data_IF_050132254235
#
_entry.id   IF_050132254235
#
_cell.length_a   1.000
_cell.length_b   1.000
_cell.length_c   1.000
_cell.angle_alpha   90.00
_cell.angle_beta   90.00
_cell.angle_gamma   90.00
#
_symmetry.space_group_name_H-M   'P 1'
#
loop_
_entity.id
_entity.type
_entity.pdbx_description
1 polymer ?
#
# COMPACT_ATOMS: atom_id res chain seq x y z
N UNK A 1 0.41 -19.47 -29.77
CA UNK A 1 1.04 -18.48 -28.81
C UNK A 1 1.77 -17.85 -29.32
N UNK A 2 1.92 -16.62 -29.32
CA UNK A 2 2.71 -16.03 -29.48
C UNK A 2 3.77 -15.82 -28.48
N UNK A 3 5.03 -16.54 -27.95
CA UNK A 3 6.18 -16.40 -26.54
C UNK A 3 6.10 -15.04 -26.45
N UNK A 4 6.92 -14.36 -24.98
CA UNK A 4 7.20 -12.77 -25.41
C UNK A 4 6.19 -11.70 -25.26
N UNK A 5 5.11 -12.48 -24.66
CA UNK A 5 3.77 -11.04 -25.12
C UNK A 5 3.36 -10.18 -22.98
N UNK A 6 3.39 -11.53 -22.29
CA UNK A 6 3.14 -11.52 -21.15
C UNK A 6 4.74 -11.62 -20.13
N UNK A 7 4.41 -10.52 -19.06
CA UNK A 7 5.33 -11.03 -18.30
C UNK A 7 4.88 -11.28 -16.63
N UNK A 8 5.17 -12.43 -16.09
CA UNK A 8 5.20 -12.62 -14.80
C UNK A 8 6.33 -13.30 -13.78
N UNK A 9 6.52 -12.59 -12.98
CA UNK A 9 7.90 -12.87 -12.13
C UNK A 9 7.26 -13.56 -11.13
N UNK A 10 6.08 -14.22 -10.51
CA UNK A 10 6.19 -15.09 -9.60
C UNK A 10 5.13 -16.17 -9.95
N UNK A 11 4.65 -16.16 -11.12
CA UNK A 11 3.81 -17.12 -11.56
C UNK A 11 2.39 -17.06 -10.87
N UNK A 12 1.86 -17.75 -11.56
CA UNK A 12 -0.53 -17.53 -11.07
C UNK A 12 -1.13 -16.98 -12.05
N UNK A 13 -2.37 -17.65 -11.66
CA UNK A 13 -3.39 -16.81 -12.52
C UNK A 13 -3.85 -15.56 -12.27
N UNK A 14 -3.73 -14.69 -13.26
CA UNK A 14 -4.12 -13.01 -13.27
C UNK A 14 -2.90 -12.33 -12.75
N UNK A 15 -1.68 -12.59 -12.68
CA UNK A 15 -0.49 -12.12 -11.96
C UNK A 15 0.22 -12.08 -13.73
N UNK A 16 -0.26 -11.85 -14.85
CA UNK A 16 0.57 -11.74 -16.45
C UNK A 16 0.23 -10.11 -16.59
N UNK A 17 1.33 -9.19 -16.45
CA UNK A 17 1.65 -7.78 -17.03
C UNK A 17 2.16 -7.79 -18.76
N UNK A 18 1.46 -6.91 -18.98
CA UNK A 18 1.89 -6.89 -21.04
C UNK A 18 3.62 -6.55 -20.84
N UNK A 19 4.37 -7.24 -21.64
CA UNK A 19 6.12 -6.68 -21.37
C UNK A 19 6.16 -5.34 -21.70
N UNK A 20 5.37 -4.15 -22.64
CA UNK A 20 5.78 -3.15 -22.80
C UNK A 20 5.17 -2.65 -21.61
N UNK A 21 4.59 -2.96 -20.59
CA UNK A 21 3.88 -2.15 -19.51
C UNK A 21 5.19 -2.22 -18.89
N UNK A 22 5.85 -3.32 -18.63
CA UNK A 22 6.74 -3.72 -17.74
C UNK A 22 8.15 -2.89 -18.13
N UNK A 23 8.40 -2.96 -19.48
CA UNK A 23 9.54 -1.86 -19.94
C UNK A 23 9.17 -0.53 -19.43
N UNK A 24 7.60 -0.17 -20.06
CA UNK A 24 7.64 1.38 -19.76
C UNK A 24 8.43 1.67 -17.75
N UNK A 25 7.48 0.39 -16.97
CA UNK A 25 7.84 0.43 -16.13
C UNK A 25 9.45 0.54 -15.37
N UNK A 26 10.48 -0.12 -16.21
CA UNK A 26 11.72 -0.29 -15.99
C UNK A 26 12.37 1.35 -16.04
N UNK A 27 11.82 1.92 -17.59
CA UNK A 27 12.19 2.93 -18.42
C UNK A 27 12.26 4.04 -17.36
N UNK A 28 11.01 4.27 -16.83
CA UNK A 28 10.69 5.07 -15.81
C UNK A 28 11.34 5.08 -14.05
N UNK A 29 11.43 3.96 -13.57
CA UNK A 29 12.20 3.61 -13.05
C UNK A 29 14.26 4.16 -13.23
N UNK A 30 14.58 3.89 -14.28
CA UNK A 30 15.78 4.07 -14.47
C UNK A 30 15.85 5.65 -14.74
N UNK A 31 14.81 6.08 -15.71
CA UNK A 31 15.08 7.75 -15.63
C UNK A 31 14.52 8.71 -14.41
N UNK A 32 14.06 8.49 -13.55
CA UNK A 32 13.61 8.63 -12.10
C UNK A 32 15.21 8.61 -11.20
N UNK A 33 15.93 7.28 -11.40
CA UNK A 33 17.23 7.10 -10.76
C UNK A 33 18.29 8.36 -11.87
N UNK A 34 18.33 8.20 -12.60
CA UNK A 34 19.45 9.20 -13.28
C UNK A 34 18.85 10.86 -12.89
N UNK A 35 17.48 10.86 -13.30
CA UNK A 35 17.18 12.15 -12.46
C UNK A 35 17.71 12.23 -11.01
N UNK A 36 17.42 11.70 -10.34
CA UNK A 36 17.84 11.62 -9.09
C UNK A 36 19.01 11.79 -8.71
N UNK A 37 20.20 11.56 -9.31
CA UNK A 37 21.80 11.64 -9.27
C UNK A 37 22.37 12.68 -9.91
N UNK A 38 21.42 14.14 -10.46
CA UNK A 38 21.70 15.58 -10.92
C UNK A 38 23.02 15.08 -11.79
N UNK A 39 23.15 16.69 -12.31
CA UNK A 39 24.41 16.47 -13.18
C UNK A 39 26.03 16.78 -12.36
N UNK A 40 26.75 15.99 -12.82
CA UNK A 40 27.97 15.53 -12.32
C UNK A 40 28.00 14.77 -11.40
N UNK A 41 27.41 13.10 -12.53
CA UNK A 41 27.85 11.74 -11.56
C UNK A 41 29.32 11.45 -11.74
N UNK A 42 29.67 11.12 -10.12
CA UNK A 42 30.70 10.69 -9.64
C UNK A 42 30.97 9.02 -8.51
N UNK A 43 31.25 8.38 -9.09
CA UNK A 43 30.96 7.36 -8.98
C UNK A 43 30.69 6.75 -6.73
N UNK A 44 31.79 7.78 -6.31
CA UNK A 44 31.46 7.60 -4.89
C UNK A 44 30.43 8.40 -4.15
N UNK A 45 29.79 9.71 -4.98
CA UNK A 45 28.71 10.05 -4.56
C UNK A 45 27.09 9.33 -5.00
N UNK A 46 27.34 8.60 -5.66
CA UNK A 46 26.40 7.56 -6.51
C UNK A 46 26.03 6.42 -5.26
N UNK A 47 27.24 6.06 -4.80
CA UNK A 47 27.14 5.08 -3.57
C UNK A 47 26.33 5.55 -2.57
N UNK A 48 27.00 6.29 -2.14
CA UNK A 48 26.34 7.46 -1.15
C UNK A 48 25.15 7.96 -0.98
N UNK A 49 24.54 8.26 -2.29
CA UNK A 49 22.94 8.85 -2.58
C UNK A 49 22.11 7.90 -2.56
N UNK A 50 22.63 5.93 -2.87
CA UNK A 50 21.86 4.82 -3.14
C UNK A 50 21.30 4.20 -1.80
N UNK A 51 22.45 4.72 -0.67
CA UNK A 51 22.68 4.11 0.47
C UNK A 51 21.83 5.14 1.35
N UNK A 52 21.21 6.35 0.73
CA UNK A 52 20.73 7.43 1.60
C UNK A 52 19.37 7.35 1.63
N UNK A 53 18.65 6.75 0.55
CA UNK A 53 17.06 6.34 0.36
C UNK A 53 16.65 5.63 1.32
N UNK A 54 16.39 6.20 2.79
CA UNK A 54 15.52 6.05 3.62
C UNK A 54 14.07 6.35 3.02
N UNK A 55 12.91 5.54 3.05
CA UNK A 55 12.01 6.01 2.65
C UNK A 55 11.37 7.33 3.57
N UNK A 56 10.48 8.11 2.89
CA UNK A 56 10.28 8.79 4.06
C UNK A 56 8.82 8.02 4.95
N UNK A 57 9.86 7.75 5.46
CA UNK A 57 9.00 6.98 7.13
C UNK A 57 9.61 7.96 7.79
N UNK A 58 8.85 9.08 8.49
CA UNK A 58 9.13 10.26 9.28
C UNK A 58 10.32 9.22 10.49
N UNK A 59 11.51 9.52 10.76
CA UNK A 59 12.23 8.78 11.20
C UNK A 59 12.36 9.64 13.04
N UNK A 60 11.87 10.25 13.14
CA UNK A 60 11.52 11.98 14.00
C UNK A 60 10.57 11.45 14.97
N UNK A 61 9.53 11.33 14.62
CA UNK A 61 8.23 12.11 15.93
C UNK A 61 6.67 11.05 15.09
N UNK A 62 6.27 10.04 15.91
CA UNK A 62 5.28 9.37 15.20
C UNK A 62 4.30 10.78 15.37
N UNK A 63 3.99 11.16 16.37
CA UNK A 63 3.07 12.17 17.18
C UNK A 63 2.64 13.03 15.45
N UNK A 64 3.64 13.84 15.11
CA UNK A 64 3.69 14.76 14.26
C UNK A 64 2.63 14.35 13.04
N UNK A 65 3.50 13.04 12.70
CA UNK A 65 3.19 12.40 11.26
C UNK A 65 1.34 11.54 11.25
N UNK A 66 0.92 11.47 12.95
CA UNK A 66 -0.45 10.72 13.25
C UNK A 66 -1.23 12.02 13.36
N UNK A 67 -0.90 13.54 13.86
CA UNK A 67 -1.41 14.48 13.43
C UNK A 67 -1.76 15.07 11.99
N UNK A 68 -0.35 14.96 11.49
CA UNK A 68 -0.85 15.45 10.12
C UNK A 68 -1.60 14.35 9.01
N UNK A 69 -1.99 13.22 9.40
CA UNK A 69 -2.46 12.61 9.18
C UNK A 69 -3.95 12.76 9.03
N UNK A 70 -4.34 12.90 10.39
CA UNK A 70 -5.82 13.21 11.17
C UNK A 70 -6.34 14.37 10.26
N UNK A 71 -5.31 15.54 10.05
CA UNK A 71 -5.68 17.10 9.57
C UNK A 71 -5.74 16.95 8.13
N UNK A 72 -4.91 16.02 7.63
CA UNK A 72 -5.33 15.48 6.06
C UNK A 72 -6.82 14.76 5.70
N UNK A 73 -7.29 13.87 6.80
CA UNK A 73 -8.42 13.21 6.62
C UNK A 73 -9.83 14.26 6.91
N UNK A 74 -9.48 15.36 7.39
CA UNK A 74 -10.72 15.91 8.18
C UNK A 74 -10.69 17.35 7.03
N UNK A 75 -9.49 17.62 6.18
CA UNK A 75 -9.83 18.35 5.63
C UNK A 75 -10.18 18.42 3.99
N UNK A 76 -9.78 16.70 3.87
CA UNK A 76 -10.30 15.66 2.26
C UNK A 76 -12.17 15.38 2.46
N UNK A 77 -12.11 15.60 4.06
CA UNK A 77 -13.62 15.28 4.38
C UNK A 77 -14.32 13.73 4.17
N UNK A 78 -13.29 13.08 4.74
CA UNK A 78 -13.42 11.67 4.30
C UNK A 78 -14.19 11.04 5.04
N UNK A 79 -14.68 11.27 6.09
CA UNK A 79 -15.55 10.63 7.21
C UNK A 79 -16.94 11.49 6.54
N UNK A 80 -17.21 12.35 6.02
CA UNK A 80 -18.50 13.24 5.40
C UNK A 80 -19.18 12.12 4.75
N UNK A 81 -20.40 11.73 5.33
CA UNK A 81 -21.27 11.03 3.84
C UNK A 81 -21.72 12.05 2.70
N UNK A 82 -21.25 11.46 1.81
CA UNK A 82 -21.57 11.68 0.41
C UNK A 82 -23.05 11.10 -0.02
N UNK A 83 -24.58 11.46 0.54
CA UNK A 83 -25.42 11.05 -0.17
C UNK A 83 -24.87 10.89 -2.41
N UNK A 84 -25.68 9.70 -2.70
CA UNK A 84 -24.74 9.70 -4.14
C UNK A 84 -23.75 9.11 -4.04
N UNK A 85 -22.48 8.96 -3.34
CA UNK A 85 -21.73 8.03 -4.13
C UNK A 85 -21.69 7.05 -4.51
N UNK A 86 -21.82 6.27 -5.74
CA UNK A 86 -22.46 5.17 -6.42
C UNK A 86 -21.12 4.03 -5.78
N UNK A 87 -20.92 3.86 -4.92
CA UNK A 87 -19.85 2.86 -4.56
C UNK A 87 -18.48 2.96 -5.47
N UNK A 88 -18.02 2.24 -6.22
CA UNK A 88 -17.15 2.01 -7.11
C UNK A 88 -17.48 1.50 -8.66
N UNK A 89 -18.04 1.88 -9.36
CA UNK A 89 -18.59 2.02 -10.71
C UNK A 89 -17.45 1.26 -11.76
N UNK A 90 -15.57 1.46 -11.24
CA UNK A 90 -14.94 0.90 -11.94
C UNK A 90 -14.90 -0.53 -11.08
N UNK A 91 -15.64 -0.73 -10.54
CA UNK A 91 -15.18 -2.28 -9.53
C UNK A 91 -16.37 -2.91 -9.39
N UNK A 92 -17.79 -3.11 -10.60
CA UNK A 92 -18.53 -3.72 -10.40
C UNK A 92 -19.10 -5.08 -9.67
N UNK A 93 -18.26 -5.89 -9.61
CA UNK A 93 -17.29 -7.64 -9.01
C UNK A 93 -17.40 -6.87 -7.68
N UNK A 94 -16.73 -5.39 -7.23
CA UNK A 94 -16.60 -5.68 -5.80
C UNK A 94 -17.89 -5.20 -5.03
N UNK A 95 -17.87 -6.06 -3.84
CA UNK A 95 -18.30 -5.81 -2.82
C UNK A 95 -18.75 -4.95 -2.17
N UNK A 96 -19.35 -3.63 -1.84
CA UNK A 96 -19.87 -2.45 -1.39
C UNK A 96 -19.76 -3.16 0.27
N UNK A 97 -19.92 -3.95 0.57
CA UNK A 97 -20.16 -4.46 1.80
C UNK A 97 -18.99 -5.37 2.10
N UNK A 98 -17.91 -4.49 2.88
CA UNK A 98 -16.62 -5.83 3.26
C UNK A 98 -17.47 -6.63 4.24
N UNK A 99 -18.31 -6.70 5.01
CA UNK A 99 -18.92 -7.90 5.93
C UNK A 99 -19.75 -8.63 5.61
N UNK A 100 -20.14 -8.79 4.45
CA UNK A 100 -21.37 -9.46 3.68
C UNK A 100 -20.96 -10.94 3.72
N UNK A 101 -19.27 -11.00 3.84
CA UNK A 101 -18.99 -12.97 3.74
C UNK A 101 -18.35 -13.13 4.75
N UNK A 102 -18.57 -12.37 5.71
CA UNK A 102 -17.77 -11.94 7.55
C UNK A 102 -19.22 -12.99 8.31
N UNK A 103 -18.07 -14.09 7.93
CA UNK A 103 -18.96 -15.46 9.25
C UNK A 103 -19.17 -14.69 10.96
N UNK A 104 -20.22 -14.22 11.25
CA UNK A 104 -20.74 -13.53 12.40
C UNK A 104 -20.19 -15.03 13.51
N UNK A 105 -20.43 -16.10 13.49
CA UNK A 105 -19.77 -16.86 14.91
C UNK A 105 -18.24 -17.35 14.58
N UNK A 106 -17.37 -17.32 13.59
CA UNK A 106 -16.34 -17.56 13.28
C UNK A 106 -15.22 -15.95 14.08
N UNK A 107 -16.40 -14.96 13.59
CA UNK A 107 -15.71 -13.20 13.80
C UNK A 107 -15.94 -13.06 15.32
N UNK A 108 -17.02 -13.56 16.02
CA UNK A 108 -17.38 -13.62 17.40
C UNK A 108 -16.22 -14.58 18.54
N UNK A 109 -15.96 -15.86 17.81
CA UNK A 109 -15.07 -16.48 18.48
C UNK A 109 -13.78 -15.69 18.61
N UNK A 110 -13.26 -15.63 17.42
CA UNK A 110 -11.84 -14.99 16.97
C UNK A 110 -11.77 -13.57 17.91
N UNK A 111 -12.68 -12.78 17.95
CA UNK A 111 -12.81 -11.54 19.02
C UNK A 111 -12.73 -12.26 20.29
N UNK A 112 -13.39 -12.76 21.05
CA UNK A 112 -13.75 -13.60 22.34
C UNK A 112 -12.14 -14.18 22.69
N UNK A 113 -11.58 -14.94 21.75
CA UNK A 113 -10.14 -15.15 22.26
C UNK A 113 -9.17 -14.58 21.75
N UNK A 114 -9.27 -13.35 21.54
CA UNK A 114 -8.64 -12.32 21.50
C UNK A 114 -8.35 -11.61 22.71
N UNK A 115 -9.51 -10.90 23.27
CA UNK A 115 -10.01 -10.52 24.32
C UNK A 115 -9.07 -11.24 25.79
N UNK A 116 -9.86 -12.21 25.43
CA UNK A 116 -9.03 -13.69 26.77
C UNK A 116 -7.64 -13.62 26.54
N UNK A 117 -6.93 -13.27 25.38
CA UNK A 117 -5.73 -13.44 25.56
C UNK A 117 -5.09 -12.35 26.02
N UNK A 118 -5.61 -11.00 25.51
CA UNK A 118 -5.22 -9.71 26.12
C UNK A 118 -5.03 -10.29 27.53
N UNK A 119 -6.51 -10.32 27.94
CA UNK A 119 -6.98 -10.02 29.74
C UNK A 119 -6.04 -10.93 30.30
N UNK A 120 -5.42 -12.17 29.81
CA UNK A 120 -4.07 -13.17 30.53
C UNK A 120 -2.72 -12.05 30.38
N UNK A 121 -2.65 -11.27 29.26
CA UNK A 121 -0.91 -10.54 29.22
C UNK A 121 -1.37 -9.31 29.86
N UNK A 122 -2.40 -8.69 29.71
CA UNK A 122 -2.33 -7.67 31.15
C UNK A 122 -2.76 -7.89 32.35
N UNK A 123 -2.57 -9.04 32.76
CA UNK A 123 -2.88 -9.33 34.20
C UNK A 123 -4.29 -9.05 34.98
N UNK A 124 -5.45 -7.87 34.63
CA UNK A 124 -6.87 -7.38 34.93
C UNK A 124 -7.31 -8.78 35.56
N UNK A 125 -7.05 -9.27 36.83
CA UNK A 125 -8.23 -9.59 37.67
C UNK A 125 -9.68 -9.66 37.01
#
# INVERSE_FOLDING_TARGET
MKWNRFYNKYGGKGRNIPLDLKMEQLNKLLKSMFRSLGPNVDEKKCKKRMSQKQGHGSKGKPEETVQQIINDLNEKCVFQYTPNREGHPSFPKFESNLVKNLKYRDFHKWMMDTIHKWKYLTGSK
#
